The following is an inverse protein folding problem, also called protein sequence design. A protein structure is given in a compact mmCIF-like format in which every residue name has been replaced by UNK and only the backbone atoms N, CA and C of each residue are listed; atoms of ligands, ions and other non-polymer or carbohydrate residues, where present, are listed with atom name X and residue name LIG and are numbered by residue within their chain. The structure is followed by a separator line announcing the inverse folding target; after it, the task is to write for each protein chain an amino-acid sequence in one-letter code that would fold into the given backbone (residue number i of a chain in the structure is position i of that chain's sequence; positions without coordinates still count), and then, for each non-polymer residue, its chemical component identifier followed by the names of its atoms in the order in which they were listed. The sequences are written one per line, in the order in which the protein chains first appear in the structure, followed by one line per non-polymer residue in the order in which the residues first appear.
data_IF_601492690957
#
_entry.id   IF_601492690957
#
_cell.length_a   1.000
_cell.length_b   1.000
_cell.length_c   1.000
_cell.angle_alpha   90.00
_cell.angle_beta   90.00
_cell.angle_gamma   90.00
#
_symmetry.space_group_name_H-M   'P 1'
#
loop_
_entity.id
_entity.type
_entity.pdbx_description
1 polymer ?
#
# COMPACT_ATOMS: atom_id res chain seq x y z
N UNK A 1 -7.38 -18.75 7.71
CA UNK A 1 -7.26 -18.02 6.25
C UNK A 1 -8.72 -17.81 6.17
N UNK A 2 -9.44 -16.63 6.29
CA UNK A 2 -10.67 -16.28 6.08
C UNK A 2 -10.30 -15.61 5.06
N UNK A 3 -10.67 -16.37 3.84
CA UNK A 3 -10.93 -16.06 2.72
C UNK A 3 -11.86 -15.21 2.32
N UNK A 4 -12.10 -13.98 2.12
CA UNK A 4 -13.11 -13.17 1.88
C UNK A 4 -13.52 -14.16 0.57
N UNK A 5 -14.55 -14.92 0.46
CA UNK A 5 -15.25 -15.60 -1.08
C UNK A 5 -16.15 -14.33 -1.40
N UNK A 6 -16.26 -13.30 -0.90
CA UNK A 6 -17.31 -12.19 -1.47
C UNK A 6 -16.08 -11.98 -2.69
N UNK A 7 -16.50 -12.16 -3.81
CA UNK A 7 -16.16 -11.07 -5.45
C UNK A 7 -17.29 -10.21 -5.37
N UNK A 8 -16.52 -9.31 -4.79
CA UNK A 8 -17.27 -7.89 -5.21
C UNK A 8 -16.69 -7.17 -6.97
N UNK A 9 -17.97 -7.33 -7.41
CA UNK A 9 -17.75 -7.18 -8.49
C UNK A 9 -17.45 -5.53 -8.34
N UNK A 10 -16.50 -5.23 -9.49
CA UNK A 10 -16.13 -3.42 -9.95
C UNK A 10 -15.44 -3.15 -11.03
N UNK A 11 -16.00 -2.50 -11.82
CA UNK A 11 -15.71 -2.34 -13.34
C UNK A 11 -14.76 -1.48 -14.11
N UNK A 12 -13.86 -0.68 -13.37
CA UNK A 12 -13.34 0.53 -13.36
C UNK A 12 -13.12 0.59 -14.83
N UNK A 13 -12.99 -0.31 -16.04
CA UNK A 13 -13.15 -0.23 -17.45
C UNK A 13 -14.49 0.82 -18.09
N UNK A 14 -15.60 0.48 -17.38
CA UNK A 14 -17.07 0.59 -17.46
C UNK A 14 -17.72 2.05 -16.96
N UNK A 15 -17.32 1.54 -15.24
CA UNK A 15 -17.80 2.88 -14.59
C UNK A 15 -17.48 4.07 -14.72
N UNK A 16 -18.30 4.46 -14.47
CA UNK A 16 -17.66 6.41 -14.53
C UNK A 16 -17.06 6.58 -13.08
N UNK A 17 -16.08 7.44 -13.54
CA UNK A 17 -15.33 7.88 -12.08
C UNK A 17 -16.09 8.43 -11.19
N UNK A 18 -16.13 8.08 -9.70
CA UNK A 18 -17.15 8.41 -8.57
C UNK A 18 -16.41 9.91 -8.74
N UNK A 19 -17.40 10.47 -7.97
CA UNK A 19 -17.51 12.12 -7.79
C UNK A 19 -17.30 12.25 -6.44
N UNK A 20 -15.48 13.34 -6.37
CA UNK A 20 -15.53 13.57 -4.83
C UNK A 20 -16.86 13.60 -4.00
N UNK A 21 -17.77 14.18 -4.26
CA UNK A 21 -18.81 13.74 -3.05
C UNK A 21 -19.28 12.35 -3.13
N UNK A 22 -19.18 11.66 -3.90
CA UNK A 22 -19.46 10.37 -3.57
C UNK A 22 -18.30 9.33 -3.12
N UNK A 23 -17.03 9.63 -3.28
CA UNK A 23 -16.15 9.34 -2.27
C UNK A 23 -16.06 9.75 -1.04
N UNK A 24 -16.61 10.91 -0.57
CA UNK A 24 -16.61 11.63 0.70
C UNK A 24 -17.49 10.84 1.33
N UNK A 25 -18.92 10.49 0.65
CA UNK A 25 -20.22 9.94 1.18
C UNK A 25 -19.64 8.37 1.69
N UNK A 26 -18.93 7.66 0.55
CA UNK A 26 -18.52 6.43 1.07
C UNK A 26 -17.53 6.20 2.07
N UNK A 27 -16.65 7.08 1.93
CA UNK A 27 -16.00 7.09 3.51
C UNK A 27 -16.42 7.52 4.38
N UNK A 28 -17.62 8.03 4.48
CA UNK A 28 -18.36 8.52 5.65
C UNK A 28 -19.01 6.90 6.05
N UNK A 29 -19.44 6.26 5.16
CA UNK A 29 -20.34 4.86 5.25
C UNK A 29 -19.58 4.11 5.81
N UNK A 30 -17.79 3.81 5.48
CA UNK A 30 -16.93 2.94 6.01
C UNK A 30 -16.46 3.04 7.55
N UNK A 31 -16.46 4.74 7.89
CA UNK A 31 -15.78 5.16 9.13
C UNK A 31 -17.25 4.70 9.91
N UNK A 32 -18.79 4.52 9.48
CA UNK A 32 -19.17 4.63 10.58
C UNK A 32 -19.64 2.93 11.05
N UNK A 33 -18.94 2.13 9.99
CA UNK A 33 -18.88 0.35 9.97
C UNK A 33 -18.20 0.02 10.72
N UNK A 34 -17.08 1.05 10.88
CA UNK A 34 -15.41 0.77 11.84
C UNK A 34 -15.68 1.02 13.10
N UNK A 35 -15.59 -0.68 14.02
CA UNK A 35 -15.18 -0.20 15.32
C UNK A 35 -14.36 0.87 15.78
N UNK A 36 -14.93 1.47 17.01
CA UNK A 36 -14.10 2.56 17.83
C UNK A 36 -12.68 2.26 17.63
N UNK A 37 -11.82 0.71 17.95
CA UNK A 37 -10.83 0.51 18.30
C UNK A 37 -9.89 0.00 16.75
N UNK A 38 -10.64 0.19 15.71
CA UNK A 38 -10.02 -0.22 14.30
C UNK A 38 -8.66 0.29 14.34
N UNK A 39 -7.80 1.52 14.83
CA UNK A 39 -6.90 1.98 14.76
C UNK A 39 -5.72 1.80 15.60
N UNK A 40 -6.12 1.02 16.75
CA UNK A 40 -5.73 0.78 17.83
C UNK A 40 -4.96 -0.76 17.88
N UNK A 41 -6.03 -1.38 17.51
CA UNK A 41 -6.65 -3.26 16.98
C UNK A 41 -6.20 -3.51 15.81
N UNK A 42 -5.15 -4.29 15.79
CA UNK A 42 -4.39 -5.11 14.57
C UNK A 42 -5.57 -6.16 14.18
N UNK A 43 -6.29 -6.18 12.38
CA UNK A 43 -7.10 -7.13 12.12
C UNK A 43 -6.64 -8.74 12.49
N UNK A 44 -7.48 -9.15 13.20
CA UNK A 44 -7.35 -10.67 13.50
C UNK A 44 -6.35 -11.87 12.52
N UNK A 45 -6.69 -11.34 11.41
CA UNK A 45 -5.98 -12.03 10.04
C UNK A 45 -4.25 -11.41 9.65
N UNK A 46 -3.85 -10.58 10.65
CA UNK A 46 -2.86 -10.01 10.88
C UNK A 46 -1.99 -10.90 12.02
N UNK A 47 -1.00 -11.82 11.28
CA UNK A 47 -0.29 -12.48 12.23
C UNK A 47 0.27 -11.30 13.32
N UNK A 48 0.54 -12.10 14.71
CA UNK A 48 1.22 -11.19 15.56
C UNK A 48 2.81 -11.04 15.10
N UNK A 49 2.86 -9.70 15.40
CA UNK A 49 4.72 -9.24 15.37
C UNK A 49 5.73 -10.10 15.90
N UNK A 50 6.83 -10.81 15.05
CA UNK A 50 7.36 -12.07 15.38
C UNK A 50 8.15 -11.44 16.78
N UNK A 51 8.34 -11.89 18.20
CA UNK A 51 9.03 -11.28 19.04
C UNK A 51 10.39 -11.26 18.48
N UNK A 52 11.27 -9.85 18.82
CA UNK A 52 12.62 -9.69 18.32
C UNK A 52 13.60 -10.71 19.01
N UNK A 53 14.03 -11.74 19.05
CA UNK A 53 15.01 -12.21 19.54
C UNK A 53 16.39 -11.83 19.31
N UNK A 54 16.29 -10.98 20.01
CA UNK A 54 18.25 -10.40 20.24
C UNK A 54 19.13 -11.59 20.75
N UNK A 55 20.53 -11.25 20.19
CA UNK A 55 21.44 -12.28 21.01
C UNK A 55 21.78 -11.28 22.81
N UNK A 56 21.97 -12.06 23.14
CA UNK A 56 22.46 -11.42 24.99
C UNK A 56 23.06 -10.66 24.73
N UNK A 57 24.43 -10.07 23.79
CA UNK A 57 25.36 -8.82 23.41
C UNK A 57 24.26 -8.11 23.00
N UNK A 58 23.42 -7.68 21.87
CA UNK A 58 22.82 -6.87 21.85
C UNK A 58 21.52 -6.54 22.83
N UNK A 59 21.14 -7.74 23.80
CA UNK A 59 20.08 -7.44 24.43
C UNK A 59 21.16 -6.55 25.85
N UNK A 60 21.91 -6.97 26.50
CA UNK A 60 23.13 -5.96 27.28
C UNK A 60 23.27 -4.23 26.72
N UNK A 61 23.55 -4.38 25.21
CA UNK A 61 23.70 -2.99 24.90
C UNK A 61 22.21 -2.31 24.62
N UNK A 62 21.59 -2.88 23.96
CA UNK A 62 20.08 -2.14 24.07
C UNK A 62 19.68 -1.40 26.09
N UNK A 63 19.76 -2.00 26.91
CA UNK A 63 19.62 -1.85 28.21
C UNK A 63 20.46 -0.78 28.78
N UNK A 64 22.24 -1.13 28.08
CA UNK A 64 23.12 0.03 28.47
C UNK A 64 22.45 1.32 28.08
N UNK A 65 21.98 1.13 26.60
CA UNK A 65 21.54 2.65 25.83
C UNK A 65 20.46 2.81 26.62
N UNK A 66 19.28 2.38 27.14
CA UNK A 66 18.08 2.24 27.55
C UNK A 66 18.44 3.50 29.07
N UNK A 67 19.42 3.08 29.69
CA UNK A 67 19.48 3.25 31.31
C UNK A 67 20.83 4.52 30.96
N UNK A 68 21.86 4.88 30.26
CA UNK A 68 22.92 5.42 30.11
C UNK A 68 22.56 6.93 29.84
N UNK A 69 22.90 7.90 30.04
CA UNK A 69 23.49 9.21 29.16
C UNK A 69 24.27 8.87 28.47
N UNK A 70 24.56 9.99 27.19
CA UNK A 70 25.84 9.83 26.15
C UNK A 70 27.26 9.79 26.68
N UNK A 71 28.39 9.22 25.85
CA UNK A 71 29.27 8.51 26.70
C UNK A 71 29.87 10.25 27.13
N UNK A 72 30.99 10.43 27.94
CA UNK A 72 31.36 11.72 27.89
C UNK A 72 32.65 12.07 26.94
N UNK A 73 32.70 13.07 26.45
CA UNK A 73 33.30 13.27 25.64
C UNK A 73 34.53 13.52 26.05
N UNK A 74 36.08 13.28 25.98
CA UNK A 74 37.46 13.20 26.55
C UNK A 74 37.47 14.58 26.65
N UNK A 75 38.27 15.11 27.56
CA UNK A 75 38.50 16.14 28.40
C UNK A 75 40.34 16.09 27.87
N UNK A 76 40.38 17.09 26.72
CA UNK A 76 41.70 17.22 26.91
C UNK A 76 42.46 18.07 27.97
N UNK A 77 43.28 18.14 28.63
CA UNK A 77 44.10 19.33 28.87
C UNK A 77 45.52 19.19 29.46
N UNK A 78 46.27 20.17 29.06
CA UNK A 78 47.78 20.14 29.06
C UNK A 78 48.53 20.25 30.30
N UNK A 79 49.45 19.54 30.87
CA UNK A 79 50.67 20.41 31.17
C UNK A 79 51.82 19.55 32.27
N UNK A 80 53.25 19.15 31.61
CA UNK A 80 53.99 19.03 32.39
C UNK A 80 54.46 17.38 32.95
N UNK A 81 55.82 16.64 32.73
CA UNK A 81 55.70 15.28 32.69
C UNK A 81 55.60 14.10 33.66
N UNK A 82 54.65 13.60 34.11
CA UNK A 82 54.25 12.63 34.69
C UNK A 82 54.99 11.29 34.81
N UNK A 83 55.05 10.24 34.72
CA UNK A 83 55.45 8.72 34.37
C UNK A 83 54.34 8.06 33.73
N UNK A 84 53.49 8.20 34.50
CA UNK A 84 52.01 7.73 33.19
C UNK A 84 51.55 8.69 32.13
N UNK A 85 51.93 9.96 31.82
CA UNK A 85 51.68 10.44 30.70
C UNK A 85 52.64 9.95 29.87
N UNK A 86 53.88 9.97 30.49
CA UNK A 86 55.01 9.26 29.11
C UNK A 86 54.91 7.85 28.94
N UNK A 87 53.91 6.91 29.64
CA UNK A 87 53.21 5.64 29.45
C UNK A 87 52.32 5.80 28.36
N UNK A 88 51.34 6.84 28.62
CA UNK A 88 49.99 6.66 27.77
C UNK A 88 50.78 7.69 26.33
N UNK A 89 51.87 8.56 26.35
CA UNK A 89 52.03 8.62 25.00
C UNK A 89 53.50 7.88 24.42
N UNK A 90 53.66 7.29 24.90
CA UNK A 90 54.23 5.95 24.29
C UNK A 90 53.44 5.17 24.06
N UNK A 91 52.49 4.98 24.31
CA UNK A 91 51.39 3.73 24.10
C UNK A 91 50.70 4.34 22.80
N UNK A 92 50.55 5.79 22.51
CA UNK A 92 50.39 6.38 22.07
C UNK A 92 50.88 6.64 20.01
N UNK A 93 52.38 5.90 20.59
CA UNK A 93 52.97 6.37 19.75
C UNK A 93 53.33 5.81 19.05
N UNK A 94 53.45 4.23 19.86
CA UNK A 94 53.52 3.07 19.64
C UNK A 94 52.25 2.48 18.22
N UNK A 95 51.04 2.76 18.88
CA UNK A 95 49.81 2.35 18.42
C UNK A 95 49.47 3.22 17.00
N UNK A 96 49.73 4.69 16.92
CA UNK A 96 50.10 5.28 15.70
C UNK A 96 51.13 4.97 15.05
N UNK A 97 52.36 4.62 15.09
CA UNK A 97 53.18 3.77 14.35
C UNK A 97 52.97 2.50 13.40
N UNK A 98 52.05 1.74 14.62
CA UNK A 98 52.19 0.11 14.50
C UNK A 98 50.48 0.58 12.71
N UNK A 99 49.92 1.75 13.50
CA UNK A 99 48.71 2.07 12.72
C UNK A 99 49.08 2.66 11.05
N UNK A 100 49.91 3.39 10.87
CA UNK A 100 50.86 3.61 9.78
C UNK A 100 50.98 2.41 9.11
N UNK A 101 52.14 1.80 9.69
CA UNK A 101 52.27 0.79 9.39
C UNK A 101 51.57 -0.48 8.39
N UNK A 102 51.06 -0.83 8.99
CA UNK A 102 49.00 -1.20 8.47
C UNK A 102 49.02 -0.30 7.48
N UNK A 103 48.73 0.91 7.69
CA UNK A 103 47.90 1.61 6.52
C UNK A 103 48.78 1.65 5.28
N UNK A 104 50.62 1.57 5.29
CA UNK A 104 51.19 1.31 4.01
C UNK A 104 51.09 0.58 3.48
N UNK A 105 50.90 -0.73 4.12
CA UNK A 105 50.63 -2.21 3.82
C UNK A 105 49.08 -2.09 2.73
N UNK A 106 48.50 -1.35 3.32
CA UNK A 106 47.16 -1.69 3.15
C UNK A 106 46.81 -1.06 1.36
N UNK A 107 47.63 0.55 1.36
CA UNK A 107 47.78 0.93 0.26
C UNK A 107 48.50 0.66 -0.38
N UNK A 108 49.21 -0.10 -0.26
CA UNK A 108 49.97 -1.01 -1.28
C UNK A 108 49.47 -2.21 -1.78
N UNK A 109 48.55 -2.84 -1.43
CA UNK A 109 47.62 -3.52 -1.49
C UNK A 109 46.45 -3.05 -2.04
N UNK A 110 46.02 -2.01 -2.00
CA UNK A 110 44.95 -0.91 -2.85
C UNK A 110 45.14 -0.71 -3.88
N UNK A 111 46.96 -0.06 -4.74
CA UNK A 111 47.66 0.04 -5.58
C UNK A 111 47.48 -0.98 -6.61
N UNK A 112 48.01 -2.05 -5.98
CA UNK A 112 48.24 -3.41 -7.01
C UNK A 112 47.17 -3.71 -7.39
N UNK A 113 45.82 -3.92 -6.59
CA UNK A 113 44.86 -5.00 -6.62
C UNK A 113 43.41 -3.90 -7.01
N UNK A 114 43.15 -2.66 -6.34
CA UNK A 114 42.39 -1.87 -6.04
C UNK A 114 41.77 -1.56 -7.66
N UNK A 115 42.33 -1.38 -8.80
CA UNK A 115 41.61 -1.21 -9.82
C UNK A 115 41.10 -1.87 -10.71
N UNK A 116 41.64 -3.43 -10.37
CA UNK A 116 41.08 -4.89 -10.80
C UNK A 116 39.63 -5.15 -9.85
N UNK A 117 39.77 -4.95 -8.76
CA UNK A 117 38.45 -5.09 -7.65
C UNK A 117 37.61 -4.27 -7.79
N UNK A 118 37.90 -3.16 -8.67
CA UNK A 118 36.74 -2.08 -8.75
C UNK A 118 36.24 -2.57 -9.95
N UNK A 119 37.18 -2.64 -10.74
CA UNK A 119 36.07 -2.97 -12.13
C UNK A 119 35.49 -4.82 -11.93
N UNK A 120 35.75 -5.71 -11.61
CA UNK A 120 34.84 -6.52 -11.03
C UNK A 120 33.95 -6.51 -10.16
N UNK A 121 33.89 -5.41 -9.47
CA UNK A 121 32.68 -4.62 -8.25
C UNK A 121 31.61 -3.98 -9.48
N UNK A 122 32.14 -3.21 -10.24
CA UNK A 122 31.44 -2.35 -11.34
C UNK A 122 30.57 -3.43 -12.53
N UNK A 123 31.21 -4.58 -12.97
CA UNK A 123 30.55 -5.70 -13.32
C UNK A 123 29.52 -6.48 -13.13
N UNK A 124 30.16 -6.59 -11.90
CA UNK A 124 28.93 -7.45 -10.98
C UNK A 124 27.82 -6.34 -10.48
N UNK A 125 28.04 -5.19 -10.36
CA UNK A 125 26.89 -3.91 -10.24
C UNK A 125 26.14 -4.05 -11.88
N UNK A 126 26.75 -4.01 -12.71
CA UNK A 126 25.82 -4.19 -13.94
C UNK A 126 24.88 -5.00 -14.45
N UNK A 127 25.97 -6.22 -14.22
CA UNK A 127 25.05 -7.76 -14.62
C UNK A 127 23.55 -7.83 -13.25
N UNK A 128 23.82 -7.01 -12.05
CA UNK A 128 22.59 -6.89 -10.76
C UNK A 128 21.39 -5.80 -11.92
N UNK A 129 22.05 -4.74 -12.34
CA UNK A 129 21.11 -3.74 -12.61
C UNK A 129 20.36 -4.74 -13.98
N UNK A 130 21.63 -5.01 -14.89
CA UNK A 130 20.78 -5.67 -16.22
C UNK A 130 19.46 -7.13 -15.33
N UNK A 131 20.37 -7.19 -14.42
CA UNK A 131 18.87 -8.40 -14.09
C UNK A 131 17.50 -7.66 -13.38
N UNK A 132 17.56 -6.38 -12.48
CA UNK A 132 16.76 -6.06 -11.99
C UNK A 132 15.76 -5.08 -13.45
N UNK A 133 16.21 -4.94 -14.11
CA UNK A 133 15.93 -4.11 -15.46
C UNK A 133 15.05 -4.93 -16.09
N UNK A 134 15.62 -5.98 -16.08
CA UNK A 134 14.60 -7.26 -16.70
C UNK A 134 13.34 -7.84 -15.91
N UNK A 135 13.61 -7.87 -14.34
CA UNK A 135 12.54 -8.52 -13.68
C UNK A 135 11.41 -7.06 -14.31
N UNK A 136 11.96 -6.03 -13.91
CA UNK A 136 11.19 -4.96 -14.14
C UNK A 136 10.14 -5.03 -15.54
N UNK A 137 10.70 -5.18 -16.33
CA UNK A 137 9.95 -5.57 -17.67
C UNK A 137 9.23 -6.58 -17.91
N UNK A 138 9.83 -7.22 -17.22
CA UNK A 138 8.82 -8.85 -17.19
C UNK A 138 7.68 -8.36 -16.28
N UNK A 139 7.97 -7.87 -15.18
CA UNK A 139 6.49 -7.38 -13.87
C UNK A 139 5.65 -6.47 -14.73
N UNK A 140 6.24 -5.42 -15.56
CA UNK A 140 5.20 -4.53 -16.11
C UNK A 140 4.85 -5.10 -17.37
N UNK A 141 4.91 -5.74 -18.18
CA UNK A 141 4.43 -6.53 -19.47
C UNK A 141 3.47 -7.05 -18.56
N UNK A 142 3.91 -8.42 -17.50
CA UNK A 142 2.87 -9.19 -17.20
C UNK A 142 1.44 -8.08 -16.52
N UNK A 143 1.83 -6.83 -15.88
CA UNK A 143 0.97 -6.55 -15.22
C UNK A 143 -0.35 -5.50 -16.14
N UNK A 144 0.84 -5.60 -17.62
CA UNK A 144 -0.50 -4.71 -18.93
C UNK A 144 -1.01 -5.74 -19.28
N UNK A 145 -0.53 -6.61 -19.55
CA UNK A 145 -1.19 -8.17 -19.90
C UNK A 145 -2.44 -8.64 -19.08
N UNK A 146 -2.45 -8.67 -17.49
CA UNK A 146 -3.73 -8.67 -17.13
C UNK A 146 -4.68 -7.25 -16.88
N UNK A 147 -4.43 -5.91 -16.95
CA UNK A 147 -5.37 -4.91 -17.32
C UNK A 147 -6.00 -4.83 -18.70
N UNK A 148 -4.85 -5.44 -19.73
CA UNK A 148 -5.49 -5.66 -21.00
C UNK A 148 -6.70 -6.84 -21.19
N UNK A 149 -6.52 -7.84 -20.17
CA UNK A 149 -7.70 -8.97 -20.20
C UNK A 149 -8.58 -8.65 -19.08
N UNK A 150 -8.68 -8.15 -18.36
CA UNK A 150 -9.29 -7.27 -17.59
C UNK A 150 -10.19 -6.58 -18.27
N UNK A 151 -10.32 -5.20 -18.91
CA UNK A 151 -10.42 -4.24 -19.94
C UNK A 151 -11.50 -4.97 -20.94
N UNK A 152 -10.66 -6.33 -21.55
CA UNK A 152 -11.89 -7.06 -22.64
C UNK A 152 -13.10 -7.55 -21.74
N UNK A 153 -12.88 -8.45 -21.56
CA UNK A 153 -13.12 -8.63 -20.39
C UNK A 153 -15.16 -8.00 -19.91
N UNK A 154 -14.21 -6.69 -18.93
CA UNK A 154 -15.26 -5.80 -18.92
C UNK A 154 -15.69 -5.19 -20.29
N UNK A 155 -15.35 -4.82 -21.19
CA UNK A 155 -15.93 -4.31 -22.27
C UNK A 155 -16.71 -5.28 -23.15
N UNK A 156 -16.55 -6.13 -22.51
CA UNK A 156 -17.75 -7.88 -23.35
C UNK A 156 -18.75 -7.74 -22.83
N UNK A 157 -18.91 -7.63 -21.36
CA UNK A 157 -20.36 -7.37 -20.64
C UNK A 157 -20.86 -6.51 -20.50
N UNK A 158 -20.13 -5.17 -21.15
CA UNK A 158 -21.02 -3.59 -21.13
C UNK A 158 -22.52 -3.71 -21.79
N UNK A 159 -22.75 -4.21 -23.03
CA UNK A 159 -23.42 -4.35 -23.97
C UNK A 159 -24.99 -5.39 -23.27
N UNK A 160 -24.41 -6.17 -22.34
CA UNK A 160 -25.20 -7.02 -21.58
C UNK A 160 -25.92 -6.15 -20.50
N UNK A 161 -25.04 -5.73 -19.88
CA UNK A 161 -25.45 -4.57 -18.75
C UNK A 161 -26.19 -3.50 -19.38
N UNK A 162 -26.02 -2.82 -20.24
CA UNK A 162 -26.62 -1.76 -20.92
C UNK A 162 -27.99 -2.38 -21.64
N UNK A 163 -28.11 -3.44 -22.26
CA UNK A 163 -29.44 -3.90 -22.78
C UNK A 163 -30.49 -4.39 -21.70
N UNK A 164 -30.11 -4.82 -20.40
CA UNK A 164 -30.32 -5.72 -19.43
C UNK A 164 -31.19 -4.14 -18.26
N UNK A 165 -30.34 -3.48 -18.40
CA UNK A 165 -30.81 -1.90 -17.96
C UNK A 165 -31.89 -1.01 -18.61
N UNK A 166 -32.02 -1.15 -19.92
CA UNK A 166 -32.67 -0.56 -20.73
C UNK A 166 -34.42 -1.64 -21.02
N UNK A 167 -33.85 -3.03 -20.88
CA UNK A 167 -35.35 -3.44 -20.41
C UNK A 167 -35.96 -3.56 -19.28
N UNK A 168 -34.98 -3.57 -18.52
CA UNK A 168 -35.70 -3.50 -17.04
C UNK A 168 -36.42 -1.79 -16.84
N UNK A 169 -35.61 -0.86 -17.38
CA UNK A 169 -36.64 0.76 -17.51
C UNK A 169 -37.54 0.42 -18.29
N UNK A 170 -37.84 -0.36 -19.65
CA UNK A 170 -38.83 0.01 -20.48
C UNK A 170 -40.24 -1.63 -19.80
N UNK A 171 -39.68 -2.51 -19.07
CA UNK A 171 -40.44 -3.09 -18.45
C UNK A 171 -41.15 -2.85 -17.40
N UNK A 172 -40.83 -1.88 -16.10
CA UNK A 172 -41.11 -1.02 -15.07
C UNK A 172 -42.03 -0.03 -15.75
N UNK A 173 -41.87 1.19 -17.01
CA UNK A 173 -42.65 1.95 -17.51
C UNK A 173 -43.33 1.18 -18.55
N UNK A 174 -43.67 -0.03 -18.86
CA UNK A 174 -44.85 -0.31 -19.68
C UNK A 174 -45.91 -0.77 -18.34
N UNK A 175 -45.31 -1.46 -16.50
CA UNK A 175 -46.26 -1.85 -16.24
C UNK A 175 -47.28 -0.55 -15.68
N UNK A 176 -46.11 0.62 -15.22
CA UNK A 176 -46.72 2.32 -14.99
C UNK A 176 -47.78 2.56 -16.13
N UNK A 177 -47.75 2.16 -17.12
CA UNK A 177 -48.51 2.79 -17.82
C UNK A 177 -49.73 2.21 -18.13
N UNK A 178 -49.44 0.56 -17.70
CA UNK A 178 -51.00 0.26 -17.69
C UNK A 178 -51.84 0.35 -16.06
N UNK A 179 -50.86 0.51 -15.29
CA UNK A 179 -51.61 0.79 -14.16
C UNK A 179 -52.30 2.15 -14.33
N UNK A 180 -51.83 3.45 -14.74
CA UNK A 180 -52.28 4.59 -15.00
C UNK A 180 -53.49 4.39 -15.75
N UNK A 181 -53.27 3.87 -17.20
CA UNK A 181 -54.60 3.56 -17.77
C UNK A 181 -55.81 2.68 -16.98
N UNK A 182 -55.25 1.86 -16.55
CA UNK A 182 -56.27 0.89 -15.51
C UNK A 182 -57.09 2.29 -14.74
N UNK A 183 -56.15 2.75 -13.50
CA UNK A 183 -56.91 3.74 -13.15
C UNK A 183 -57.28 5.17 -14.00
N UNK A 184 -57.17 5.12 -14.72
CA UNK A 184 -57.78 5.99 -16.02
C UNK A 184 -59.16 5.87 -16.61
N UNK A 185 -59.45 4.26 -16.70
CA UNK A 185 -60.40 4.12 -17.00
C UNK A 185 -61.36 3.38 -16.08
N UNK A 186 -60.79 3.13 -15.07
CA UNK A 186 -62.12 2.77 -13.54
C UNK A 186 -62.47 4.51 -13.28
N UNK A 187 -62.01 5.54 -13.10
CA UNK A 187 -62.35 6.70 -13.18
C UNK A 187 -63.14 7.64 -14.27
N UNK A 188 -63.13 6.85 -15.58
CA UNK A 188 -64.26 7.41 -16.23
C UNK A 188 -65.29 6.67 -15.76
N UNK A 189 -65.19 5.04 -15.63
CA UNK A 189 -66.33 4.20 -15.73
C UNK A 189 -67.45 4.73 -14.56
N UNK A 190 -67.00 5.15 -13.23
CA UNK A 190 -67.16 5.75 -12.04
C UNK A 190 -67.97 7.23 -12.24
N UNK A 191 -67.23 8.18 -13.37
CA UNK A 191 -67.80 9.37 -14.20
C UNK A 191 -68.96 8.86 -14.78
N UNK A 192 -69.19 7.98 -15.57
CA UNK A 192 -70.48 7.27 -16.56
C UNK A 192 -71.43 7.00 -15.07
N UNK A 193 -70.90 6.39 -14.22
CA UNK A 193 -71.92 5.94 -13.36
C UNK A 193 -72.62 6.64 -12.54
N UNK A 194 -72.00 7.98 -12.40
CA UNK A 194 -72.52 9.56 -11.61
C UNK A 194 -73.40 9.82 -12.91
N UNK A 195 -73.43 9.91 -13.81
CA UNK A 195 -74.23 10.60 -14.90
C UNK A 195 -75.51 10.02 -14.72
N UNK A 196 -75.15 8.32 -15.31
CA UNK A 196 -76.66 7.70 -15.46
C UNK A 196 -77.26 7.52 -14.04
N UNK A 197 -76.73 7.29 -13.14
CA UNK A 197 -77.67 7.69 -12.04
C UNK A 197 -78.35 8.91 -11.62
N UNK A 198 -77.94 10.36 -12.15
CA UNK A 198 -78.31 11.28 -12.67
C UNK A 198 -79.59 11.47 -13.33
N UNK A 199 -79.31 10.68 -14.77
CA UNK A 199 -80.33 10.84 -15.60
C UNK A 199 -81.48 9.77 -14.91
N UNK A 200 -81.49 8.74 -14.23
CA UNK A 200 -82.29 7.86 -13.49
C UNK A 200 -83.32 8.46 -12.63
N UNK A 201 -82.82 9.97 -12.24
CA UNK A 201 -82.78 10.01 -11.00
C UNK A 201 -84.03 11.62 -11.44
N UNK A 202 -84.41 11.85 -12.84
CA UNK A 202 -85.31 12.33 -13.32
C UNK A 202 -86.72 11.97 -13.88
#
# INVERSE_FOLDING_TARGET
MSLINEIHDSLPYIDAEPSAVARQKAQQLINAELAPEHSSILHPSIPASPESKFSPFIQQELERKATAPEPPTRTSDTDAPDLPEWQETLLKACTSSSHLAKRHENLALLEEHGKNAWLIGNAQLEEVLRGLEKELAETKSASEDVNKQRKIAQDASFGELASLEETWKRGVGAVLDVELASEGLRMQILEQRRLAAQQQAR
#
